data_IF_929019686566
#
_entry.id   IF_929019686566
#
_cell.length_a   1.000
_cell.length_b   1.000
_cell.length_c   1.000
_cell.angle_alpha   90.00
_cell.angle_beta   90.00
_cell.angle_gamma   90.00
#
_symmetry.space_group_name_H-M   'P 1'
#
loop_
_entity.id
_entity.type
_entity.pdbx_description
1 polymer ?
#
# COMPACT_ATOMS: atom_id res chain seq x y z
N UNK A 1 13.85 -3.56 -13.28
CA UNK A 1 14.41 -3.01 -11.78
C UNK A 1 15.16 -3.46 -11.53
N UNK A 2 16.47 -2.37 -11.72
CA UNK A 2 17.99 -3.13 -11.08
C UNK A 2 18.30 -3.62 -10.18
N UNK A 3 17.93 -3.20 -8.75
CA UNK A 3 17.70 -3.58 -7.35
C UNK A 3 16.52 -5.03 -7.53
N UNK A 4 16.20 -5.28 -8.20
CA UNK A 4 15.11 -6.67 -8.14
C UNK A 4 16.10 -7.65 -9.08
N UNK A 5 16.63 -7.43 -9.95
CA UNK A 5 16.96 -8.44 -10.66
C UNK A 5 18.27 -8.49 -10.11
N UNK A 6 18.80 -7.16 -9.43
CA UNK A 6 20.68 -7.85 -8.87
C UNK A 6 20.67 -8.71 -7.71
N UNK A 7 19.04 -9.19 -6.74
CA UNK A 7 18.67 -9.54 -5.84
C UNK A 7 17.65 -10.58 -6.29
N UNK A 8 17.57 -11.30 -7.51
CA UNK A 8 16.60 -12.21 -7.76
C UNK A 8 15.15 -12.15 -6.89
N UNK A 9 14.57 -10.99 -6.86
CA UNK A 9 13.20 -10.48 -6.54
C UNK A 9 12.03 -10.78 -7.60
N UNK A 10 11.47 -11.75 -7.63
CA UNK A 10 9.90 -11.73 -8.38
C UNK A 10 9.22 -10.85 -8.52
N UNK A 11 9.04 -10.80 -7.13
CA UNK A 11 7.58 -9.97 -6.85
C UNK A 11 8.22 -9.57 -5.63
N UNK A 12 7.41 -7.62 -5.70
CA UNK A 12 7.28 -6.67 -4.01
C UNK A 12 6.30 -5.87 -3.62
N UNK A 13 5.60 -6.48 -2.99
CA UNK A 13 4.32 -5.55 -2.01
C UNK A 13 4.70 -5.30 -0.64
N UNK A 14 3.90 -4.01 -1.12
CA UNK A 14 4.00 -3.17 0.26
C UNK A 14 2.64 -2.58 0.24
N UNK A 15 2.48 -2.20 1.51
CA UNK A 15 1.46 -1.50 2.18
C UNK A 15 1.91 0.06 2.43
N UNK A 16 1.19 0.61 1.52
CA UNK A 16 1.35 2.18 1.21
C UNK A 16 0.19 3.03 2.24
N UNK A 17 0.07 3.56 2.95
CA UNK A 17 -0.92 4.37 3.88
C UNK A 17 -0.99 6.06 3.67
N UNK A 18 0.21 6.50 2.58
CA UNK A 18 -0.31 7.83 2.33
C UNK A 18 -0.44 7.72 1.08
N UNK A 19 -1.47 9.42 0.60
CA UNK A 19 -1.88 9.26 -0.83
C UNK A 19 -0.71 9.39 -1.92
N UNK A 20 0.37 10.52 -1.06
CA UNK A 20 1.88 10.51 -2.07
C UNK A 20 2.54 9.52 -2.24
N UNK A 21 2.69 8.84 -1.32
CA UNK A 21 3.70 7.25 -1.41
C UNK A 21 2.78 6.72 -2.41
N UNK A 22 1.17 6.48 -2.46
CA UNK A 22 0.44 5.38 -3.43
C UNK A 22 0.60 5.72 -4.94
N UNK A 23 0.64 7.16 -4.95
CA UNK A 23 0.43 7.78 -6.37
C UNK A 23 2.15 7.84 -7.01
N UNK A 24 3.21 7.64 -6.01
CA UNK A 24 4.07 7.24 -6.67
C UNK A 24 4.67 5.83 -6.74
N UNK A 25 4.29 4.69 -5.86
CA UNK A 25 3.87 3.61 -6.34
C UNK A 25 3.15 3.19 -7.55
N UNK A 26 2.17 3.28 -7.98
CA UNK A 26 1.34 3.51 -9.26
C UNK A 26 2.30 3.92 -10.40
N UNK A 27 3.00 5.23 -10.19
CA UNK A 27 3.47 5.54 -11.24
C UNK A 27 5.10 4.52 -11.52
N UNK A 28 5.46 4.01 -10.73
CA UNK A 28 6.51 2.86 -10.67
C UNK A 28 5.89 1.63 -11.55
N UNK A 29 4.67 0.98 -11.27
CA UNK A 29 3.92 0.14 -12.12
C UNK A 29 3.66 -1.08 -10.92
N UNK A 30 3.04 -0.14 -9.89
CA UNK A 30 2.56 -1.07 -8.65
C UNK A 30 0.96 -0.91 -9.00
N UNK A 31 -0.01 -2.02 -9.16
CA UNK A 31 -0.57 -2.53 -8.58
C UNK A 31 -1.80 -2.44 -7.46
N UNK A 32 -2.62 -2.14 -7.38
CA UNK A 32 -2.98 -1.85 -5.90
C UNK A 32 -4.05 -3.53 -5.75
N UNK A 33 -3.60 -4.57 -4.70
CA UNK A 33 -4.35 -5.71 -4.57
C UNK A 33 -5.42 -6.02 -3.18
N UNK A 34 -5.04 -5.09 -2.61
CA UNK A 34 -6.13 -4.30 -1.43
C UNK A 34 -6.26 -2.89 -1.09
N UNK A 35 -7.43 -2.45 -0.93
CA UNK A 35 -7.39 -1.07 -0.55
C UNK A 35 -8.38 -1.19 0.91
N UNK A 36 -8.16 -0.74 2.16
CA UNK A 36 -9.04 -0.50 3.35
C UNK A 36 -9.17 1.05 3.74
N UNK A 37 -9.99 1.32 3.76
CA UNK A 37 -10.43 2.80 4.33
C UNK A 37 -9.83 2.73 5.84
N UNK A 38 -9.17 4.15 6.46
CA UNK A 38 -8.81 3.87 7.88
C UNK A 38 -10.44 4.68 8.98
N UNK A 39 -11.32 5.02 8.13
CA UNK A 39 -12.76 5.31 8.61
C UNK A 39 -13.35 3.43 9.18
N UNK A 40 -13.06 2.36 8.88
CA UNK A 40 -13.21 1.15 9.13
C UNK A 40 -12.44 0.61 10.21
N UNK A 41 -11.60 1.19 10.39
CA UNK A 41 -10.28 0.91 11.39
C UNK A 41 -10.64 1.12 13.07
N UNK A 42 -11.51 0.37 13.80
CA UNK A 42 -11.91 0.78 15.23
C UNK A 42 -11.65 -0.61 16.17
N UNK A 43 -10.79 0.06 17.18
CA UNK A 43 -10.68 -0.87 18.48
C UNK A 43 -11.45 -1.61 19.17
N UNK A 44 -10.99 -2.15 19.67
CA UNK A 44 -12.13 -3.20 20.81
C UNK A 44 -13.46 -2.66 21.23
N UNK A 45 -13.68 -1.16 21.38
CA UNK A 45 -14.25 -0.62 22.28
C UNK A 45 -15.52 -0.06 21.34
N UNK A 46 -15.22 -0.42 19.78
CA UNK A 46 -15.71 0.34 18.46
C UNK A 46 -15.22 1.97 18.30
N UNK A 47 -14.24 2.22 18.50
CA UNK A 47 -13.79 3.82 18.61
C UNK A 47 -12.35 3.85 17.26
N UNK A 48 -13.01 4.59 16.54
CA UNK A 48 -12.15 4.77 15.15
C UNK A 48 -10.32 4.89 15.95
N UNK A 49 -9.75 4.28 15.19
CA UNK A 49 -8.39 3.98 15.81
C UNK A 49 -7.55 5.22 15.36
N UNK A 50 -7.72 5.60 14.25
CA UNK A 50 -6.94 6.60 13.15
C UNK A 50 -7.97 7.76 12.89
N UNK A 51 -8.10 8.60 13.82
CA UNK A 51 -9.19 9.78 14.15
C UNK A 51 -8.98 10.73 13.02
N UNK A 52 -7.92 11.10 12.93
CA UNK A 52 -7.34 12.32 11.93
C UNK A 52 -6.78 11.85 10.39
N UNK A 53 -7.11 10.67 9.60
CA UNK A 53 -7.11 10.19 8.48
C UNK A 53 -8.27 10.04 8.18
N UNK A 54 -9.24 10.39 8.74
CA UNK A 54 -10.53 10.22 8.15
C UNK A 54 -11.08 10.32 6.71
N UNK A 55 -11.50 9.17 5.93
CA UNK A 55 -11.53 9.59 4.52
C UNK A 55 -10.08 8.97 3.59
N UNK A 56 -9.26 8.59 4.18
CA UNK A 56 -7.77 8.14 3.62
C UNK A 56 -7.90 6.85 3.46
N UNK A 57 -7.23 6.21 3.26
CA UNK A 57 -7.13 4.84 3.06
C UNK A 57 -5.70 4.34 2.58
N UNK A 58 -5.53 2.80 3.40
CA UNK A 58 -4.25 1.97 3.27
C UNK A 58 -4.29 1.22 2.09
N UNK A 59 -3.39 1.15 1.09
CA UNK A 59 -3.17 0.52 0.37
C UNK A 59 -1.82 -0.93 -0.01
N UNK A 60 -2.63 -2.18 0.18
CA UNK A 60 -1.60 -2.72 -0.78
C UNK A 60 -0.79 -3.18 -1.68
N UNK A 61 -0.16 -2.76 -2.21
CA UNK A 61 -0.07 -2.29 -3.85
C UNK A 61 1.47 -3.66 -4.05
N UNK A 62 1.26 -4.07 -5.17
CA UNK A 62 2.25 -4.64 -5.73
C UNK A 62 2.56 -4.77 -7.06
N UNK A 63 3.92 -5.51 -7.18
CA UNK A 63 4.46 -4.85 -8.77
C UNK A 63 5.08 -6.23 -8.97
N UNK A 64 4.99 -7.02 -10.29
CA UNK A 64 6.48 -7.79 -10.46
C UNK A 64 7.16 -7.21 -11.53
N UNK A 65 8.79 -7.87 -10.85
CA UNK A 65 10.47 -7.20 -11.44
C UNK A 65 10.35 -8.51 -12.44
N UNK A 66 10.24 -9.65 -12.00
CA UNK A 66 11.11 -10.11 -13.15
C UNK A 66 9.74 -10.79 -13.91
N UNK A 67 10.14 -10.86 -15.70
CA UNK A 67 9.48 -11.29 -16.34
C UNK A 67 9.63 -12.94 -17.00
#
# INVERSE_FOLDING_TARGET
>A
DGVGEAYNIEYTSTAFTGPASQKAAKGAGFETILERCYDEAVDKDGNLIFKSLKGCVMKVMEKKIKN
#
